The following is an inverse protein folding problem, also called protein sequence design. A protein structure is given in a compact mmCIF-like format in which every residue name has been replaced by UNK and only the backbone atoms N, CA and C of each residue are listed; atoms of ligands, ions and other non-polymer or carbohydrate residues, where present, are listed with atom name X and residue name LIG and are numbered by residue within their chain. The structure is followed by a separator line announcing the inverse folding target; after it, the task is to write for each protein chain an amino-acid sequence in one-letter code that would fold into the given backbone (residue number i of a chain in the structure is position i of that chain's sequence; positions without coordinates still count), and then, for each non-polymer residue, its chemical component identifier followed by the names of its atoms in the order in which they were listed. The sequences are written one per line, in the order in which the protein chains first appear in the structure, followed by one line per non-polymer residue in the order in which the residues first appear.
data_IF_131123987900
#
_entry.id   IF_131123987900
#
_cell.length_a   1.000
_cell.length_b   1.000
_cell.length_c   1.000
_cell.angle_alpha   90.00
_cell.angle_beta   90.00
_cell.angle_gamma   90.00
#
_symmetry.space_group_name_H-M   'P 1'
#
loop_
_entity.id
_entity.type
_entity.pdbx_description
1 polymer ?
#
# COMPACT_ATOMS: atom_id res chain seq x y z
N UNK A 1 9.85 2.08 11.14
CA UNK A 1 10.18 1.89 10.23
C UNK A 1 8.85 2.37 10.12
N UNK A 2 8.74 3.39 8.47
CA UNK A 2 7.24 3.63 7.73
C UNK A 2 7.24 2.83 6.74
N UNK A 3 6.01 1.45 7.04
CA UNK A 3 6.17 0.52 6.19
C UNK A 3 5.59 0.75 4.60
N UNK A 4 6.15 1.75 3.87
CA UNK A 4 5.65 1.77 2.27
C UNK A 4 7.16 1.56 1.60
N UNK A 5 7.23 0.18 0.83
CA UNK A 5 7.69 -0.40 0.39
C UNK A 5 7.40 -0.12 -1.34
N UNK A 6 8.72 -0.41 -1.81
CA UNK A 6 8.83 -0.87 -3.54
C UNK A 6 7.46 -1.34 -3.94
N UNK A 7 6.80 -2.33 -3.59
CA UNK A 7 5.26 -3.30 -3.48
C UNK A 7 4.71 -2.36 -4.03
N UNK A 8 4.28 -1.17 -2.38
CA UNK A 8 3.74 -0.24 -2.71
C UNK A 8 3.02 0.82 -3.95
N UNK A 9 4.07 1.11 -4.38
CA UNK A 9 4.56 2.13 -5.62
C UNK A 9 3.98 1.02 -6.78
N UNK A 10 4.71 0.00 -7.03
CA UNK A 10 4.10 -0.99 -8.19
C UNK A 10 2.56 -1.15 -8.18
N UNK A 11 1.97 -1.52 -7.07
CA UNK A 11 0.42 -1.52 -6.40
C UNK A 11 -0.21 -0.20 -7.16
N UNK A 12 0.24 0.83 -6.85
CA UNK A 12 -0.20 1.67 -7.19
C UNK A 12 -0.49 2.25 -8.66
N UNK A 13 1.21 2.09 -9.24
CA UNK A 13 1.24 2.34 -10.90
C UNK A 13 0.22 1.78 -11.51
N UNK A 14 0.29 0.01 -11.14
CA UNK A 14 -0.78 -0.61 -12.14
C UNK A 14 -2.46 -0.29 -11.43
N UNK A 15 -2.95 0.54 -10.82
CA UNK A 15 -3.73 0.42 -10.70
C UNK A 15 -4.04 2.10 -11.16
N UNK A 16 -3.31 3.13 -11.44
CA UNK A 16 -3.20 4.16 -12.12
C UNK A 16 -3.45 3.76 -13.37
N UNK A 17 -2.50 2.82 -14.11
CA UNK A 17 -2.65 2.43 -15.39
C UNK A 17 -4.17 1.49 -15.80
N UNK A 18 -4.78 0.80 -14.84
CA UNK A 18 -5.86 0.12 -15.26
C UNK A 18 -6.95 1.18 -14.91
N UNK A 19 -7.44 2.12 -14.39
CA UNK A 19 -7.98 3.08 -14.26
C UNK A 19 -7.94 3.83 -15.36
N UNK A 20 -7.06 4.47 -15.81
CA UNK A 20 -6.46 5.34 -17.30
C UNK A 20 -7.30 4.21 -18.65
N UNK A 21 -7.39 2.85 -18.35
CA UNK A 21 -7.74 2.02 -19.70
C UNK A 21 -9.67 1.73 -19.43
N UNK A 22 -9.39 1.75 -18.12
CA UNK A 22 -11.08 1.32 -17.56
C UNK A 22 -11.50 2.44 -18.34
N UNK A 23 -11.29 3.97 -18.04
CA UNK A 23 -11.70 5.40 -18.49
C UNK A 23 -11.87 5.28 -20.18
N UNK A 24 -10.47 4.70 -20.91
CA UNK A 24 -10.37 4.74 -22.21
C UNK A 24 -11.33 3.41 -22.76
N UNK A 25 -11.37 2.67 -22.45
CA UNK A 25 -12.88 1.52 -22.36
C UNK A 25 -14.18 2.06 -23.00
N UNK A 26 -14.50 3.23 -21.75
CA UNK A 26 -15.58 3.81 -21.90
C UNK A 26 -15.77 4.66 -23.25
N UNK A 27 -14.99 5.57 -23.27
CA UNK A 27 -14.96 6.75 -23.87
C UNK A 27 -14.90 5.98 -25.98
N UNK A 28 -14.21 4.99 -25.84
CA UNK A 28 -13.97 4.31 -27.09
C UNK A 28 -14.62 3.22 -27.69
N UNK A 29 -15.01 2.82 -26.26
CA UNK A 29 -15.98 1.19 -26.57
C UNK A 29 -15.23 0.22 -27.42
N UNK A 30 -13.63 0.46 -27.27
CA UNK A 30 -12.85 -1.11 -27.61
C UNK A 30 -12.61 -2.04 -26.91
N UNK A 31 -12.40 -2.95 -26.72
CA UNK A 31 -12.87 -4.11 -25.91
C UNK A 31 -10.70 -4.43 -25.30
N UNK A 32 -10.04 -3.94 -26.05
CA UNK A 32 -8.64 -3.71 -25.98
C UNK A 32 -8.55 -3.32 -24.74
N UNK A 33 -9.00 -2.24 -24.82
CA UNK A 33 -8.85 -1.00 -23.42
C UNK A 33 -8.90 -1.90 -22.20
N UNK A 34 -10.26 -2.58 -22.41
CA UNK A 34 -10.77 -3.46 -20.82
C UNK A 34 -9.97 -4.69 -20.69
N UNK A 35 -8.97 -5.42 -22.06
CA UNK A 35 -8.06 -6.24 -22.04
C UNK A 35 -6.83 -5.90 -21.25
N UNK A 36 -6.39 -4.93 -21.81
CA UNK A 36 -5.15 -3.45 -20.86
C UNK A 36 -5.32 -3.29 -19.51
N UNK A 37 -6.92 -3.00 -19.35
CA UNK A 37 -7.23 -2.68 -18.30
C UNK A 37 -7.09 -3.98 -16.98
N UNK A 38 -7.85 -5.22 -17.56
CA UNK A 38 -7.75 -6.82 -16.77
C UNK A 38 -6.21 -6.92 -16.99
N UNK A 39 -5.22 -6.37 -17.44
CA UNK A 39 -3.68 -7.33 -17.26
C UNK A 39 -3.15 -6.38 -16.13
N UNK A 40 -3.51 -5.36 -16.29
CA UNK A 40 -2.89 -3.89 -14.97
C UNK A 40 -3.51 -4.70 -13.96
N UNK A 41 -4.70 -4.77 -13.89
CA UNK A 41 -5.22 -5.17 -12.41
C UNK A 41 -4.42 -6.87 -11.87
N UNK A 42 -4.58 -7.41 -13.13
CA UNK A 42 -3.97 -9.08 -12.76
C UNK A 42 -2.03 -8.75 -11.98
N UNK A 43 -1.67 -7.44 -12.96
CA UNK A 43 -0.62 -7.28 -11.76
C UNK A 43 -0.29 -6.66 -10.72
N UNK A 44 -1.55 -5.78 -10.23
CA UNK A 44 -1.66 -5.22 -9.49
C UNK A 44 -2.08 -6.18 -8.33
N UNK A 45 -3.11 -7.55 -8.08
CA UNK A 45 -2.82 -8.51 -7.60
C UNK A 45 -1.69 -9.70 -7.13
N UNK A 46 -0.72 -9.53 -8.38
CA UNK A 46 0.36 -10.20 -8.47
C UNK A 46 1.25 -9.61 -7.54
N UNK A 47 1.03 -8.27 -7.58
CA UNK A 47 2.51 -7.51 -6.66
C UNK A 47 1.76 -7.09 -5.08
N UNK A 48 0.55 -7.10 -4.71
CA UNK A 48 0.07 -7.22 -3.55
C UNK A 48 -0.93 -8.08 -3.15
N UNK A 49 -2.01 -7.36 -3.30
CA UNK A 49 -3.24 -8.92 -3.87
C UNK A 49 -4.89 -7.84 -4.14
N UNK A 50 -5.81 -8.29 -4.24
CA UNK A 50 -7.03 -8.34 -4.33
C UNK A 50 -7.65 -6.69 -3.93
N UNK A 51 -7.09 -6.08 -3.36
CA UNK A 51 -7.89 -4.29 -3.02
C UNK A 51 -7.49 -3.64 -4.48
N UNK A 52 -6.75 -4.42 -5.44
CA UNK A 52 -6.73 -3.64 -6.68
C UNK A 52 -7.86 -3.79 -7.53
N UNK A 53 -8.90 -4.56 -6.88
CA UNK A 53 -10.25 -4.82 -7.74
C UNK A 53 -11.19 -3.76 -7.80
N UNK A 54 -10.89 -2.70 -7.14
CA UNK A 54 -11.19 -1.24 -6.93
C UNK A 54 -11.27 -0.55 -8.15
N UNK A 55 -10.14 -0.86 -8.98
CA UNK A 55 -10.85 -0.57 -10.43
C UNK A 55 -12.04 -0.96 -11.13
N UNK A 56 -12.22 -2.15 -11.11
CA UNK A 56 -13.96 -2.70 -10.97
C UNK A 56 -14.71 -1.86 -10.69
N UNK A 57 -15.26 -1.69 -9.38
CA UNK A 57 -15.97 -0.77 -8.83
C UNK A 57 -15.83 0.69 -9.58
N UNK A 58 -14.33 1.66 -9.64
CA UNK A 58 -14.89 2.64 -10.36
C UNK A 58 -15.24 2.70 -11.76
N UNK A 59 -14.75 1.79 -12.76
CA UNK A 59 -14.76 1.54 -13.77
C UNK A 59 -16.59 1.43 -14.31
N UNK A 60 -17.01 0.18 -13.26
CA UNK A 60 -18.50 0.37 -13.18
C UNK A 60 -19.44 1.64 -13.28
N UNK A 61 -19.24 2.20 -11.91
CA UNK A 61 -20.13 3.41 -11.47
C UNK A 61 -19.68 4.47 -12.52
N UNK A 62 -18.55 4.40 -13.76
CA UNK A 62 -18.08 5.37 -14.59
C UNK A 62 -18.76 5.21 -15.97
N UNK A 63 -19.45 3.98 -16.11
CA UNK A 63 -19.81 3.18 -17.20
C UNK A 63 -21.01 2.89 -17.06
N UNK A 64 -21.39 2.72 -16.01
CA UNK A 64 -23.38 2.72 -15.91
C UNK A 64 -23.97 3.56 -16.34
N UNK A 65 -24.76 3.53 -16.93
CA UNK A 65 -26.02 3.96 -18.10
C UNK A 65 -25.34 5.03 -19.10
N UNK A 66 -23.71 5.31 -19.52
CA UNK A 66 -22.81 5.40 -20.37
C UNK A 66 -22.76 4.84 -21.74
N UNK A 67 -22.84 3.23 -21.70
CA UNK A 67 -22.41 2.46 -22.35
C UNK A 67 -23.83 1.34 -22.97
N UNK A 68 -23.85 0.57 -23.35
CA UNK A 68 -25.03 -0.32 -24.00
C UNK A 68 -24.74 -0.97 -23.12
N UNK A 69 -26.22 -2.16 -22.36
CA UNK A 69 -25.79 -3.23 -21.47
C UNK A 69 -24.86 -4.23 -21.90
N UNK A 70 -24.72 -4.02 -23.20
CA UNK A 70 -24.05 -5.71 -23.99
C UNK A 70 -22.80 -4.89 -23.49
N UNK A 71 -22.24 -4.13 -24.02
CA UNK A 71 -21.40 -3.39 -24.19
C UNK A 71 -20.45 -3.14 -22.41
N UNK A 72 -21.41 -2.91 -21.47
CA UNK A 72 -21.10 -3.02 -20.30
C UNK A 72 -20.79 -4.47 -19.62
N UNK A 73 -21.20 -5.29 -19.92
CA UNK A 73 -20.77 -6.93 -19.77
C UNK A 73 -20.01 -7.47 -20.58
N UNK A 74 -19.63 -7.32 -21.88
CA UNK A 74 -18.39 -7.81 -22.59
C UNK A 74 -16.94 -6.73 -21.89
N UNK A 75 -17.12 -6.04 -21.58
CA UNK A 75 -15.68 -4.73 -21.05
C UNK A 75 -15.87 -5.70 -19.95
N UNK A 76 -16.72 -5.68 -18.68
CA UNK A 76 -16.59 -6.50 -17.62
C UNK A 76 -15.87 -7.92 -17.29
N UNK A 77 -16.76 -8.94 -18.33
CA UNK A 77 -15.94 -10.26 -18.56
C UNK A 77 -14.26 -9.49 -19.10
N UNK A 78 -14.43 -9.09 -19.95
CA UNK A 78 -12.97 -8.87 -20.86
C UNK A 78 -12.57 -8.86 -19.41
N UNK A 79 -12.01 -7.46 -18.46
CA UNK A 79 -11.50 -7.11 -17.52
C UNK A 79 -11.26 -8.11 -16.75
N UNK A 80 -12.37 -8.97 -15.96
CA UNK A 80 -11.93 -9.73 -15.14
C UNK A 80 -11.46 -11.06 -15.21
N UNK A 81 -11.75 -11.29 -16.67
CA UNK A 81 -10.83 -12.60 -17.34
C UNK A 81 -9.64 -12.46 -17.44
N UNK A 82 -9.13 -11.46 -17.88
CA UNK A 82 -7.38 -10.80 -18.24
C UNK A 82 -6.81 -11.25 -17.08
N UNK A 83 -7.43 -10.14 -15.35
CA UNK A 83 -6.97 -10.23 -14.62
C UNK A 83 -6.73 -11.60 -14.04
N UNK A 84 -7.64 -12.44 -13.88
CA UNK A 84 -7.32 -13.58 -14.05
C UNK A 84 -6.43 -14.37 -14.81
N UNK A 85 -6.52 -14.16 -16.31
CA UNK A 85 -5.54 -15.27 -16.81
C UNK A 85 -3.70 -14.80 -16.46
N UNK A 86 -3.67 -13.20 -16.45
CA UNK A 86 -2.42 -12.91 -15.33
C UNK A 86 -2.07 -13.00 -13.66
N UNK A 87 -3.01 -13.59 -13.05
CA UNK A 87 -2.62 -13.77 -12.13
C UNK A 87 -2.70 -14.98 -11.25
N UNK A 88 -3.78 -15.79 -11.91
CA UNK A 88 -3.74 -17.34 -11.76
C UNK A 88 -2.87 -18.49 -11.71
N UNK A 89 -1.72 -18.01 -13.13
CA UNK A 89 -0.77 -18.71 -13.18
C UNK A 89 -0.06 -18.88 -11.97
N UNK A 90 0.73 -17.97 -11.19
CA UNK A 90 1.22 -17.75 -10.08
C UNK A 90 0.37 -18.65 -9.07
N UNK A 91 -0.44 -18.12 -8.94
CA UNK A 91 -1.40 -18.85 -7.81
C UNK A 91 -1.30 -20.63 -7.68
N UNK A 92 -1.82 -21.03 -9.04
CA UNK A 92 -1.65 -22.81 -9.60
C UNK A 92 -0.06 -23.27 -9.34
N UNK A 93 0.60 -22.21 -9.74
CA UNK A 93 2.00 -23.08 -9.47
C UNK A 93 2.39 -22.85 -7.91
N UNK A 94 2.12 -21.92 -7.53
CA UNK A 94 2.61 -22.21 -6.02
C UNK A 94 1.74 -23.22 -4.59
N UNK A 95 0.35 -23.41 -5.24
CA UNK A 95 -0.54 -24.33 -4.55
C UNK A 95 -0.27 -25.79 -4.79
N UNK A 96 0.80 -26.18 -6.00
CA UNK A 96 1.32 -27.26 -6.73
C UNK A 96 2.62 -27.88 -5.94
N UNK A 97 3.63 -26.56 -5.98
CA UNK A 97 4.94 -26.83 -5.48
C UNK A 97 5.22 -26.17 -4.49
N UNK A 98 4.60 -25.71 -3.76
CA UNK A 98 4.40 -24.90 -2.10
C UNK A 98 3.14 -25.38 -1.15
N UNK A 99 2.87 -26.01 -1.34
CA UNK A 99 0.86 -25.91 -0.75
C UNK A 99 1.01 -25.82 1.00
N UNK A 100 2.08 -25.94 1.30
CA UNK A 100 2.04 -26.00 2.92
C UNK A 100 2.44 -24.32 3.39
N UNK A 101 3.22 -24.04 2.46
CA UNK A 101 3.64 -22.52 2.39
C UNK A 101 2.77 -21.41 1.65
N UNK A 102 2.02 -21.75 0.82
CA UNK A 102 0.94 -21.07 0.30
C UNK A 102 -0.07 -20.34 1.17
N UNK A 103 -0.57 -22.36 1.61
CA UNK A 103 -1.54 -21.91 2.64
C UNK A 103 -1.26 -21.22 3.55
N UNK A 104 -0.08 -21.51 3.81
CA UNK A 104 0.03 -20.10 5.37
C UNK A 104 0.21 -19.01 5.05
N UNK A 105 0.68 -18.62 3.81
CA UNK A 105 0.86 -17.26 3.16
C UNK A 105 -0.52 -17.12 3.16
N UNK A 106 -1.64 -17.54 2.68
CA UNK A 106 -3.34 -17.19 2.47
C UNK A 106 -3.77 -16.62 3.99
N UNK A 107 -3.21 -17.63 4.70
CA UNK A 107 -3.75 -18.12 6.22
C UNK A 107 -3.39 -16.41 6.75
N UNK A 108 -2.20 -15.69 6.77
CA UNK A 108 -1.33 -15.21 6.94
C UNK A 108 -2.04 -13.91 6.65
N UNK A 109 -2.57 -13.62 5.37
CA UNK A 109 -3.59 -12.37 4.49
C UNK A 109 -4.78 -12.50 5.35
N UNK A 110 -5.74 -13.66 5.23
CA UNK A 110 -6.37 -13.65 6.56
C UNK A 110 -6.38 -13.15 7.43
N UNK A 111 -5.08 -13.15 8.75
CA UNK A 111 -5.22 -13.09 9.65
C UNK A 111 -5.43 -11.49 9.75
N UNK A 112 -4.34 -10.83 8.81
CA UNK A 112 -4.45 -9.59 8.89
C UNK A 112 -5.96 -8.59 9.18
N UNK A 113 -6.84 -9.08 8.34
CA UNK A 113 -8.43 -9.06 8.76
C UNK A 113 -8.74 -9.02 9.87
N UNK A 114 -8.58 -10.12 10.71
CA UNK A 114 -9.20 -10.91 11.54
C UNK A 114 -8.64 -10.90 13.01
N UNK A 115 -6.97 -10.50 13.31
CA UNK A 115 -6.17 -10.56 13.97
C UNK A 115 -5.00 -9.66 14.15
N UNK A 116 -4.27 -8.67 15.57
CA UNK A 116 -3.57 -7.62 15.49
C UNK A 116 -2.26 -8.77 14.89
N UNK A 117 -1.44 -8.28 13.71
CA UNK A 117 -0.28 -8.44 13.71
C UNK A 117 0.72 -7.35 13.79
N UNK A 118 1.92 -7.78 13.87
CA UNK A 118 3.13 -7.15 14.41
C UNK A 118 2.55 -5.83 15.00
N UNK A 119 2.18 -5.99 16.36
CA UNK A 119 1.24 -4.49 17.10
C UNK A 119 0.94 -3.68 16.12
N UNK A 120 0.59 -3.71 15.15
CA UNK A 120 -0.48 -2.94 14.25
C UNK A 120 -1.88 -2.83 14.38
N UNK A 121 -1.97 -2.32 15.53
CA UNK A 121 -3.18 -1.99 15.84
C UNK A 121 -3.91 -0.30 15.49
N UNK A 122 -5.17 -0.32 15.71
CA UNK A 122 -5.90 0.85 15.90
C UNK A 122 -7.13 1.01 15.81
N UNK A 123 -8.28 2.63 16.29
CA UNK A 123 -8.94 2.20 16.27
C UNK A 123 -9.67 2.17 14.62
N UNK A 124 -11.04 2.43 14.84
CA UNK A 124 -12.00 2.37 13.26
C UNK A 124 -11.46 3.96 12.73
N UNK A 125 -11.18 4.73 13.46
CA UNK A 125 -10.61 6.30 12.98
C UNK A 125 -9.23 5.90 12.15
N UNK A 126 -8.10 5.19 12.55
CA UNK A 126 -7.19 5.14 12.06
C UNK A 126 -6.59 5.55 11.19
N UNK A 127 -7.42 4.99 9.58
CA UNK A 127 -6.98 5.64 7.93
C UNK A 127 -7.24 6.89 7.84
N UNK A 128 -8.20 7.26 8.46
CA UNK A 128 -8.96 8.84 8.33
C UNK A 128 -7.96 9.76 9.13
N UNK A 129 -7.59 9.42 10.66
CA UNK A 129 -6.47 10.51 10.96
C UNK A 129 -5.45 10.49 10.57
N UNK A 130 -5.20 9.27 9.37
CA UNK A 130 -3.56 9.25 8.93
C UNK A 130 -4.19 10.25 7.66
N UNK A 131 -5.52 10.48 6.79
CA UNK A 131 -5.74 10.82 5.70
C UNK A 131 -5.33 12.10 5.91
N UNK A 132 -5.82 13.00 6.98
CA UNK A 132 -5.26 14.13 7.54
C UNK A 132 -3.49 14.57 7.46
N UNK A 133 -2.77 14.07 8.39
CA UNK A 133 -1.54 13.58 8.56
C UNK A 133 -1.04 13.40 6.80
N UNK A 134 -1.42 12.94 6.50
CA UNK A 134 -0.82 12.74 4.95
C UNK A 134 -1.26 13.74 3.53
N UNK A 135 -2.42 14.47 3.90
CA UNK A 135 -3.35 15.15 2.66
C UNK A 135 -3.50 16.26 3.13
N UNK A 136 -3.54 16.64 4.40
CA UNK A 136 -3.93 17.96 5.23
C UNK A 136 -5.69 17.92 5.54
N UNK A 137 -5.48 18.33 6.69
CA UNK A 137 -6.58 18.09 7.15
C UNK A 137 -8.04 18.70 6.93
N UNK A 138 -7.61 20.06 6.02
CA UNK A 138 -8.46 20.45 5.34
C UNK A 138 -9.02 19.63 3.96
N UNK A 139 -8.30 18.51 3.37
CA UNK A 139 -8.80 17.60 2.43
C UNK A 139 -10.42 16.83 3.32
N UNK A 140 -10.63 16.90 4.59
CA UNK A 140 -11.86 15.85 5.01
C UNK A 140 -12.93 17.08 4.14
N UNK A 141 -12.98 18.67 4.20
CA UNK A 141 -13.42 19.80 3.62
C UNK A 141 -13.92 19.25 1.90
N UNK A 142 -12.88 18.76 1.32
CA UNK A 142 -12.71 18.27 0.04
C UNK A 142 -13.75 17.19 -0.46
N UNK A 143 -14.03 15.67 0.89
CA UNK A 143 -14.99 14.96 0.73
C UNK A 143 -16.03 15.34 0.88
N UNK A 144 -16.01 16.30 1.86
CA UNK A 144 -17.79 16.76 2.51
C UNK A 144 -18.24 17.57 1.47
N UNK A 145 -17.70 18.58 0.10
CA UNK A 145 -18.12 19.04 -0.81
C UNK A 145 -18.54 18.01 -1.45
N UNK A 146 -17.43 17.24 -2.03
CA UNK A 146 -17.88 16.21 -2.75
C UNK A 146 -19.70 15.64 -2.41
N UNK A 147 -19.41 14.82 -1.34
CA UNK A 147 -20.63 14.50 -1.03
C UNK A 147 -21.82 14.93 -0.85
N UNK A 148 -21.95 16.54 -0.89
CA UNK A 148 -23.13 17.68 -0.66
C UNK A 148 -23.13 17.67 -2.27
N UNK A 149 -22.26 17.79 -2.87
CA UNK A 149 -22.38 17.79 -4.62
C UNK A 149 -23.28 16.90 -5.32
N UNK A 150 -22.86 15.88 -5.07
CA UNK A 150 -23.05 14.50 -5.39
C UNK A 150 -24.76 14.11 -4.93
N UNK A 151 -24.72 14.62 -3.57
CA UNK A 151 -26.48 14.46 -3.15
C UNK A 151 -27.19 15.83 -3.35
N UNK A 152 -26.72 16.99 -3.32
CA UNK A 152 -27.64 17.92 -4.18
C UNK A 152 -28.07 17.90 -5.41
N UNK A 153 -27.77 17.24 -6.31
CA UNK A 153 -27.89 17.12 -7.25
C UNK A 153 -28.34 15.71 -7.82
N UNK A 154 -28.87 14.85 -6.92
CA UNK A 154 -29.91 13.62 -7.30
C UNK A 154 -30.83 13.76 -8.19
N UNK A 155 -31.13 14.59 -9.08
CA UNK A 155 -31.96 15.02 -10.00
C UNK A 155 -31.04 14.08 -11.40
N UNK A 156 -30.06 14.12 -11.30
CA UNK A 156 -29.22 13.49 -12.21
C UNK A 156 -28.05 12.44 -11.80
N UNK A 157 -28.02 11.32 -12.00
CA UNK A 157 -26.78 10.38 -11.82
C UNK A 157 -25.65 10.63 -12.76
N UNK A 158 -26.56 10.74 -13.56
CA UNK A 158 -25.15 11.41 -15.26
C UNK A 158 -24.35 12.66 -14.91
N UNK A 159 -25.13 13.21 -14.10
CA UNK A 159 -24.27 14.21 -13.42
C UNK A 159 -23.14 14.65 -12.09
N UNK A 160 -23.63 13.60 -11.54
CA UNK A 160 -22.63 13.20 -10.17
C UNK A 160 -21.63 11.66 -10.13
N UNK A 161 -21.69 11.11 -11.57
CA UNK A 161 -21.12 9.86 -11.89
C UNK A 161 -19.78 9.80 -11.59
N UNK A 162 -18.80 10.87 -12.01
CA UNK A 162 -17.77 11.06 -11.35
C UNK A 162 -17.23 11.41 -10.32
N UNK A 163 -17.84 12.19 -9.52
CA UNK A 163 -17.72 12.90 -8.10
C UNK A 163 -18.11 11.09 -7.24
N UNK A 164 -18.91 10.48 -7.94
CA UNK A 164 -19.34 9.12 -7.39
C UNK A 164 -18.31 8.13 -7.27
N UNK A 165 -17.67 8.04 -8.48
CA UNK A 165 -16.38 7.10 -8.82
C UNK A 165 -15.30 7.67 -7.82
N UNK A 166 -15.18 8.65 -7.78
CA UNK A 166 -14.07 9.36 -6.98
C UNK A 166 -14.04 8.88 -5.66
N UNK A 167 -15.35 9.45 -4.98
CA UNK A 167 -15.52 8.94 -3.20
C UNK A 167 -15.73 7.17 -3.58
N UNK A 168 -15.23 6.58 -4.76
CA UNK A 168 -16.33 5.38 -4.06
C UNK A 168 -14.35 4.80 -3.98
N UNK A 169 -13.42 5.24 -5.26
CA UNK A 169 -11.88 5.04 -4.48
C UNK A 169 -11.28 5.59 -3.43
N UNK A 170 -12.11 6.53 -3.14
CA UNK A 170 -11.13 6.92 -1.63
C UNK A 170 -12.13 6.11 -0.25
N UNK A 171 -13.61 6.23 -0.37
CA UNK A 171 -14.52 6.19 0.61
C UNK A 171 -14.08 4.51 1.12
N UNK A 172 -14.31 4.02 -0.45
CA UNK A 172 -14.26 1.96 0.20
C UNK A 172 -13.09 1.64 0.57
N UNK A 173 -11.70 1.89 -0.21
CA UNK A 173 -10.56 1.72 0.78
C UNK A 173 -10.53 2.29 2.04
N UNK A 174 -10.55 3.46 2.22
CA UNK A 174 -10.91 3.41 4.04
C UNK A 174 -11.77 3.02 4.79
N UNK A 175 -12.70 2.37 4.34
CA UNK A 175 -13.66 1.90 5.12
C UNK A 175 -13.20 0.85 5.35
N UNK A 176 -13.23 0.16 4.10
CA UNK A 176 -12.78 -1.81 4.20
C UNK A 176 -11.55 -1.75 5.55
N UNK A 177 -10.21 -1.09 5.36
CA UNK A 177 -9.12 -1.07 6.20
C UNK A 177 -9.54 -0.41 7.51
N UNK A 178 -10.78 0.45 8.04
CA UNK A 178 -11.33 0.89 8.74
C UNK A 178 -11.82 -0.38 9.98
N UNK A 179 -11.96 -1.56 8.85
CA UNK A 179 -12.87 -3.03 9.64
C UNK A 179 -11.71 -3.95 9.94
N UNK A 180 -10.71 -3.81 9.10
CA UNK A 180 -9.40 -4.99 9.55
C UNK A 180 -8.76 -4.66 10.27
N UNK A 181 -8.40 -5.93 11.62
CA UNK A 181 -7.83 -5.60 12.71
C UNK A 181 -6.36 -5.30 12.17
N UNK A 182 -5.44 -5.85 11.58
CA UNK A 182 -4.23 -4.98 11.74
C UNK A 182 -3.96 -3.80 10.55
N UNK A 183 -3.44 -2.70 11.26
CA UNK A 183 -3.33 -0.44 10.64
C UNK A 183 -2.33 -0.86 10.14
N UNK A 184 -2.35 -0.69 8.53
CA UNK A 184 -0.94 -0.39 8.13
C UNK A 184 -1.50 1.47 7.67
N UNK A 185 -0.30 2.10 7.36
CA UNK A 185 -0.52 3.46 6.90
C UNK A 185 0.04 2.97 5.08
N UNK A 186 0.54 2.61 4.54
CA UNK A 186 0.29 1.78 3.21
C UNK A 186 -0.68 1.55 2.67
N UNK A 187 -1.47 0.69 3.34
CA UNK A 187 -2.74 -0.15 2.77
C UNK A 187 -4.00 0.87 2.18
N UNK A 188 -3.92 2.38 2.41
CA UNK A 188 -4.53 2.96 1.59
C UNK A 188 -4.13 4.01 0.61
N UNK A 189 -3.13 3.93 0.28
CA UNK A 189 -1.85 4.52 -0.62
C UNK A 189 -1.88 4.27 -1.86
N UNK A 190 -2.88 3.00 -2.43
CA UNK A 190 -3.61 3.26 -4.33
C UNK A 190 -4.87 4.13 -4.57
N UNK A 191 -5.93 4.94 -2.97
CA UNK A 191 -6.49 6.06 -3.28
C UNK A 191 -6.11 7.34 -3.55
N UNK A 192 -4.82 7.90 -2.97
CA UNK A 192 -4.69 8.69 -3.21
C UNK A 192 -4.27 9.59 -4.95
N UNK A 193 -4.39 9.11 -5.76
CA UNK A 193 -4.72 9.72 -7.03
C UNK A 193 -6.44 10.09 -7.50
N UNK A 194 -6.89 9.54 -6.66
CA UNK A 194 -8.42 9.74 -6.36
C UNK A 194 -8.38 11.43 -5.72
N UNK A 195 -7.90 10.98 -4.47
CA UNK A 195 -7.71 12.40 -3.14
C UNK A 195 -7.17 13.44 -4.38
N UNK A 196 -5.91 13.14 -5.04
CA UNK A 196 -5.27 14.61 -5.74
C UNK A 196 -6.43 15.11 -6.79
N UNK A 197 -6.93 14.05 -7.45
CA UNK A 197 -8.08 14.68 -8.79
C UNK A 197 -8.93 15.30 -8.37
N UNK A 198 -9.77 15.00 -7.11
CA UNK A 198 -10.52 15.11 -6.11
C UNK A 198 -10.29 17.10 -5.87
N UNK A 199 -8.95 16.65 -5.17
CA UNK A 199 -8.57 18.52 -4.54
C UNK A 199 -8.38 19.04 -5.84
N UNK A 200 -7.62 18.89 -7.05
CA UNK A 200 -7.93 19.79 -8.00
C UNK A 200 -9.02 20.05 -8.57
N UNK A 201 -10.29 19.35 -8.38
CA UNK A 201 -11.71 19.66 -8.69
C UNK A 201 -12.03 20.93 -7.64
N UNK A 202 -12.12 20.44 -6.79
CA UNK A 202 -12.18 21.65 -5.32
C UNK A 202 -11.59 22.53 -5.91
N UNK A 203 -10.67 22.62 -6.04
CA UNK A 203 -9.25 23.83 -6.04
C UNK A 203 -10.23 24.56 -7.29
N UNK A 204 -10.29 23.91 -8.37
CA UNK A 204 -10.82 24.79 -9.42
C UNK A 204 -12.25 25.24 -9.17
N UNK A 205 -13.27 24.75 -8.95
CA UNK A 205 -14.32 25.22 -7.93
C UNK A 205 -14.42 26.48 -7.41
N UNK A 206 -13.21 26.34 -6.20
CA UNK A 206 -13.14 27.56 -5.11
C UNK A 206 -12.37 28.68 -6.22
N UNK A 207 -12.02 28.75 -7.37
CA UNK A 207 -10.99 29.46 -8.28
C UNK A 207 -12.05 30.14 -9.12
N UNK A 208 -13.01 29.10 -9.51
CA UNK A 208 -14.08 29.58 -10.59
C UNK A 208 -15.43 30.19 -9.73
N UNK A 209 -15.38 30.17 -8.18
CA UNK A 209 -17.03 30.68 -7.79
C UNK A 209 -16.42 31.76 -6.28
N UNK A 210 -15.13 32.03 -6.74
CA UNK A 210 -14.63 32.82 -5.38
C UNK A 210 -15.46 34.70 -5.44
N UNK A 211 -15.89 34.76 -6.55
CA UNK A 211 -16.58 35.73 -6.65
C UNK A 211 -18.16 36.28 -6.69
N UNK A 212 -18.54 34.63 -5.75
CA UNK A 212 -19.84 34.43 -5.57
C UNK A 212 -19.83 34.68 -4.20
N UNK A 213 -18.76 34.46 -3.24
CA UNK A 213 -18.43 34.98 -1.90
C UNK A 213 -18.36 36.34 -1.61
N UNK A 214 -19.19 36.50 -0.57
CA UNK A 214 -19.46 38.15 -0.34
C UNK A 214 -17.85 38.38 0.48
N UNK A 215 -16.96 37.47 0.32
CA UNK A 215 -15.44 38.12 0.89
C UNK A 215 -14.71 36.98 -0.22
N UNK A 216 -14.21 38.05 -1.08
CA UNK A 216 -13.47 36.82 -2.49
C UNK A 216 -12.26 36.40 -2.49
N UNK A 217 -11.62 37.08 -0.59
CA UNK A 217 -10.18 36.77 -0.70
C UNK A 217 -10.48 35.02 0.22
N UNK A 218 -11.17 34.67 0.89
CA UNK A 218 -11.77 33.84 1.64
C UNK A 218 -11.53 32.08 0.43
N UNK A 219 -11.63 31.97 -0.25
CA UNK A 219 -11.26 31.15 -0.84
C UNK A 219 -10.15 30.91 -1.98
N UNK A 220 -9.65 31.81 -1.81
CA UNK A 220 -8.02 32.25 -1.82
C UNK A 220 -6.77 31.48 -0.82
N UNK A 221 -7.54 31.88 0.62
CA UNK A 221 -7.06 31.27 1.61
C UNK A 221 -7.05 30.53 2.11
N UNK A 222 -8.43 29.84 1.74
CA UNK A 222 -8.27 28.46 1.48
C UNK A 222 -8.02 27.26 0.88
N UNK A 223 -7.85 27.86 -0.64
CA UNK A 223 -6.74 27.26 -1.45
C UNK A 223 -5.29 27.39 -0.85
N UNK A 224 -4.62 28.59 -0.33
CA UNK A 224 -3.43 28.13 0.27
C UNK A 224 -3.43 27.21 1.51
N UNK A 225 -4.06 27.25 2.11
CA UNK A 225 -4.11 26.33 3.55
C UNK A 225 -4.28 24.71 2.65
N UNK A 226 -5.24 24.77 1.91
CA UNK A 226 -4.91 23.27 1.50
C UNK A 226 -3.78 22.17 0.84
N UNK A 227 -2.82 23.22 0.48
CA UNK A 227 -1.78 23.29 -0.53
C UNK A 227 -0.53 22.83 0.83
N UNK A 228 -0.75 24.32 2.03
CA UNK A 228 0.53 24.62 3.08
C UNK A 228 0.79 23.30 3.91
N UNK A 229 -0.76 22.84 4.47
CA UNK A 229 -0.72 22.06 5.33
C UNK A 229 -0.36 20.77 5.29
N UNK A 230 0.39 19.79 4.49
CA UNK A 230 0.54 18.45 3.75
C UNK A 230 1.69 18.77 3.26
N UNK A 231 2.64 20.36 3.02
CA UNK A 231 3.22 20.74 2.64
C UNK A 231 4.23 20.37 4.43
N UNK A 232 3.60 21.15 5.33
CA UNK A 232 4.18 21.43 6.70
C UNK A 232 4.73 20.02 7.60
N UNK A 233 3.63 19.03 6.58
CA UNK A 233 3.85 17.75 7.97
C UNK A 233 5.18 17.08 6.47
N UNK A 234 5.48 16.83 5.59
CA UNK A 234 6.38 16.32 5.02
C UNK A 234 7.38 16.95 5.43
N UNK A 235 7.60 18.98 5.67
CA UNK A 235 8.72 18.94 5.79
C UNK A 235 9.28 17.90 7.16
N UNK A 236 8.45 18.19 8.41
CA UNK A 236 8.31 17.92 9.61
C UNK A 236 9.02 15.89 9.60
N UNK A 237 8.19 15.11 8.47
CA UNK A 237 8.70 13.74 8.12
C UNK A 237 10.06 13.64 7.71
N UNK A 238 10.59 14.90 6.90
CA UNK A 238 11.86 14.64 6.15
C UNK A 238 12.88 14.88 7.22
N UNK A 239 12.95 15.05 8.19
CA UNK A 239 14.01 15.38 9.64
C UNK A 239 14.97 15.39 8.78
N UNK A 240 14.93 16.71 8.04
CA UNK A 240 16.10 17.69 7.07
C UNK A 240 17.32 18.15 8.49
N UNK A 241 17.36 18.13 9.63
CA UNK A 241 17.96 18.75 10.48
C UNK A 241 18.45 17.18 11.71
N UNK A 242 17.26 16.58 11.63
CA UNK A 242 18.15 15.19 12.18
C UNK A 242 19.43 14.42 11.55
N UNK A 243 20.93 14.93 12.49
CA UNK A 243 21.97 13.83 12.39
C UNK A 243 21.21 12.31 11.89
N UNK A 244 21.02 11.85 11.20
CA UNK A 244 21.12 10.35 11.28
C UNK A 244 22.26 9.82 11.00
N UNK A 245 22.88 9.04 12.10
CA UNK A 245 24.01 7.97 12.09
C UNK A 245 23.82 7.22 10.68
N UNK A 246 24.47 7.02 9.82
CA UNK A 246 24.49 6.51 8.94
C UNK A 246 25.73 4.68 8.93
N UNK A 247 26.48 4.88 10.10
CA UNK A 247 26.98 3.65 10.54
C UNK A 247 27.28 3.62 11.96
N UNK A 248 26.14 3.31 12.22
CA UNK A 248 25.73 3.08 14.05
C UNK A 248 26.55 1.92 14.54
N UNK A 249 27.26 2.25 15.81
CA UNK A 249 28.14 0.99 16.63
C UNK A 249 27.83 -0.12 16.49
N UNK A 250 26.51 -0.34 15.72
CA UNK A 250 26.09 -1.92 16.12
C UNK A 250 26.82 -2.34 14.35
N UNK A 251 26.34 -1.66 13.69
CA UNK A 251 26.81 -2.02 12.18
C UNK A 251 28.21 -2.39 11.96
N UNK A 252 29.20 -1.53 12.70
CA UNK A 252 30.92 -1.45 13.01
C UNK A 252 30.98 -2.83 13.54
N UNK A 253 30.05 -3.38 14.69
CA UNK A 253 30.26 -4.57 15.21
C UNK A 253 29.93 -6.02 14.34
N UNK A 254 28.91 -5.62 13.46
CA UNK A 254 28.32 -6.88 12.74
C UNK A 254 29.85 -6.78 11.70
N UNK A 255 30.38 -5.50 10.68
CA UNK A 255 31.40 -5.41 10.16
C UNK A 255 32.64 -6.48 10.57
N UNK A 256 32.74 -5.89 12.19
CA UNK A 256 33.96 -6.38 12.51
C UNK A 256 33.82 -7.75 12.82
N UNK A 257 32.58 -8.46 13.34
CA UNK A 257 31.89 -9.74 13.17
C UNK A 257 32.68 -10.85 12.26
N UNK A 258 32.28 -10.17 10.72
CA UNK A 258 32.45 -10.40 9.67
C UNK A 258 34.10 -10.72 9.33
N UNK A 259 34.39 -9.25 9.66
CA UNK A 259 36.54 -9.99 9.39
C UNK A 259 36.78 -11.00 10.64
N UNK A 260 36.26 -10.98 11.78
CA UNK A 260 36.85 -12.04 12.12
C UNK A 260 36.29 -13.38 12.04
N UNK A 261 35.88 -13.81 11.50
CA UNK A 261 34.93 -15.25 10.95
C UNK A 261 35.25 -15.35 9.55
N UNK A 262 36.14 -14.86 8.99
CA UNK A 262 36.74 -15.14 7.44
C UNK A 262 35.22 -15.05 6.57
N UNK A 263 35.56 -15.64 5.29
CA UNK A 263 34.70 -15.99 4.34
C UNK A 263 33.90 -16.66 4.19
N UNK A 264 34.15 -17.77 5.26
CA UNK A 264 33.33 -19.49 5.45
C UNK A 264 32.17 -19.12 5.96
N UNK A 265 31.31 -18.41 5.71
CA UNK A 265 30.27 -18.19 6.83
C UNK A 265 29.23 -18.75 6.14
N UNK A 266 28.65 -19.95 5.43
CA UNK A 266 27.66 -20.47 5.24
C UNK A 266 26.61 -20.96 5.94
N UNK A 267 27.61 -22.14 6.37
CA UNK A 267 27.23 -23.13 8.07
C UNK A 267 27.71 -22.21 8.84
N UNK A 268 27.22 -21.06 9.17
CA UNK A 268 27.60 -20.51 10.82
C UNK A 268 25.71 -20.14 10.85
N UNK A 269 25.55 -20.70 12.15
CA UNK A 269 24.19 -20.16 12.95
C UNK A 269 24.76 -19.14 14.34
N UNK A 270 24.04 -17.86 13.99
CA UNK A 270 24.54 -16.57 14.55
C UNK A 270 23.41 -16.65 16.45
N UNK A 271 23.21 -16.93 16.86
CA UNK A 271 21.68 -16.81 18.17
C UNK A 271 22.67 -15.55 19.06
N UNK A 272 21.09 -14.98 19.42
CA UNK A 272 21.50 -13.82 20.76
C UNK A 272 22.00 -12.60 19.72
N UNK A 273 21.63 -12.55 18.20
CA UNK A 273 21.84 -11.58 17.29
C UNK A 273 20.99 -10.29 18.25
N UNK A 274 21.62 -8.72 18.00
CA UNK A 274 19.96 -7.67 18.38
C UNK A 274 20.20 -7.43 16.97
N UNK A 275 20.36 -7.58 15.75
CA UNK A 275 19.79 -7.44 14.65
C UNK A 275 20.01 -9.00 13.68
N UNK A 276 19.44 -9.81 13.98
CA UNK A 276 19.50 -10.48 13.17
C UNK A 276 19.45 -10.87 11.63
N UNK A 277 18.33 -9.91 11.36
CA UNK A 277 17.92 -9.83 9.78
C UNK A 277 19.28 -9.27 8.80
N UNK A 278 19.62 -7.87 9.72
CA UNK A 278 21.12 -7.23 9.27
C UNK A 278 22.21 -7.92 9.26
N UNK A 279 22.63 -8.92 10.25
CA UNK A 279 23.66 -9.99 10.12
C UNK A 279 23.68 -10.95 9.24
N UNK A 280 22.59 -11.32 8.72
CA UNK A 280 22.47 -12.34 7.98
C UNK A 280 22.45 -11.59 6.45
N UNK A 281 22.57 -10.31 6.14
CA UNK A 281 22.93 -9.43 4.90
C UNK A 281 24.28 -8.99 5.08
N UNK A 282 24.81 -8.83 6.37
CA UNK A 282 26.65 -8.77 6.05
C UNK A 282 27.24 -9.77 6.19
N UNK A 283 26.55 -10.83 6.91
CA UNK A 283 27.52 -11.83 7.00
C UNK A 283 26.64 -13.20 6.44
N UNK A 284 26.88 -14.24 5.13
CA UNK A 284 26.06 -14.77 4.78
C UNK A 284 26.29 -15.81 5.35
N UNK A 285 25.24 -16.09 6.44
CA UNK A 285 25.18 -17.40 7.49
C UNK A 285 23.36 -16.89 8.16
N UNK A 286 23.51 -18.06 9.30
CA UNK A 286 21.85 -17.55 9.76
C UNK A 286 21.57 -17.40 11.01
N UNK A 287 20.95 -16.25 11.61
CA UNK A 287 21.16 -15.34 12.35
C UNK A 287 19.34 -15.54 13.19
N UNK A 288 19.67 -15.78 14.50
CA UNK A 288 18.74 -15.57 15.79
C UNK A 288 18.60 -14.43 16.58
N UNK A 289 17.55 -13.81 17.05
CA UNK A 289 17.30 -13.31 18.32
C UNK A 289 17.40 -14.04 19.21
N UNK A 290 17.07 -14.74 19.18
CA UNK A 290 17.03 -15.73 20.79
C UNK A 290 18.48 -16.89 20.68
N UNK A 291 18.15 -17.74 21.62
CA UNK A 291 19.27 -19.02 21.55
C UNK A 291 18.32 -20.24 21.84
N UNK A 292 19.04 -21.69 21.20
CA UNK A 292 18.54 -22.30 21.31
C UNK A 292 18.79 -23.26 22.76
N UNK A 293 18.07 -24.57 22.87
CA UNK A 293 18.00 -25.02 23.81
C UNK A 293 19.85 -25.90 23.46
N UNK A 294 19.98 -26.86 24.62
CA UNK A 294 21.54 -27.49 24.08
C UNK A 294 21.02 -28.61 23.64
N UNK A 295 20.07 -29.08 23.40
CA UNK A 295 19.81 -30.13 22.28
C UNK A 295 19.88 -29.86 20.91
N UNK A 296 19.05 -28.82 21.00
CA UNK A 296 18.89 -28.14 19.31
C UNK A 296 19.99 -27.54 18.76
N UNK A 297 21.22 -27.37 19.60
CA UNK A 297 22.43 -26.68 19.23
C UNK A 297 23.07 -27.42 18.53
N UNK A 298 23.16 -29.07 19.63
CA UNK A 298 24.34 -30.42 19.12
C UNK A 298 23.38 -30.96 17.66
N UNK A 299 22.15 -30.56 17.82
CA UNK A 299 21.79 -31.21 16.30
C UNK A 299 21.98 -30.58 15.14
N UNK A 300 22.23 -29.02 15.56
CA UNK A 300 22.44 -28.11 14.13
C UNK A 300 24.07 -28.20 13.95
N UNK A 301 24.50 -28.69 15.20
CA UNK A 301 25.99 -28.89 14.80
C UNK A 301 26.13 -30.62 14.50
N UNK A 302 25.62 -31.07 14.72
CA UNK A 302 25.49 -32.93 13.77
C UNK A 302 25.23 -32.38 12.36
N UNK A 303 24.40 -31.77 11.33
CA UNK A 303 24.46 -31.46 10.07
C UNK A 303 25.62 -30.51 9.85
N UNK A 304 26.42 -30.10 10.46
CA UNK A 304 27.46 -29.79 9.93
C UNK A 304 27.43 -28.02 9.94
N UNK A 305 26.51 -27.19 11.05
CA UNK A 305 26.57 -25.87 11.09
C UNK A 305 27.73 -25.63 12.41
N UNK A 306 28.07 -24.57 12.33
CA UNK A 306 29.22 -23.70 13.68
C UNK A 306 28.55 -23.01 14.38
N UNK A 307 27.55 -22.95 15.82
CA UNK A 307 26.39 -22.08 16.49
C UNK A 307 27.63 -21.36 16.95
N UNK A 308 27.54 -20.09 17.16
CA UNK A 308 27.91 -18.61 17.83
C UNK A 308 27.39 -18.18 18.48
N UNK A 309 27.45 -17.78 19.96
CA UNK A 309 26.94 -16.62 20.62
C UNK A 309 27.17 -14.92 20.43
N UNK A 310 26.21 -14.46 19.94
CA UNK A 310 26.56 -13.22 19.38
C UNK A 310 26.92 -11.82 20.29
N UNK A 311 26.32 -11.94 21.58
CA UNK A 311 25.97 -11.70 23.23
C UNK A 311 27.66 -11.76 23.61
N UNK A 312 27.79 -12.90 23.61
CA UNK A 312 28.89 -13.60 24.09
C UNK A 312 30.16 -12.94 23.40
N UNK A 313 30.20 -12.83 21.88
CA UNK A 313 31.31 -12.45 21.08
C UNK A 313 31.35 -11.12 21.70
N UNK A 314 30.47 -9.55 21.87
CA UNK A 314 30.33 -8.42 22.06
C UNK A 314 31.20 -8.43 23.67
N UNK A 315 30.42 -9.17 24.38
CA UNK A 315 31.20 -9.30 25.77
C UNK A 315 32.61 -9.40 26.12
N UNK A 316 33.05 -9.77 25.38
CA UNK A 316 34.71 -10.63 24.74
C UNK A 316 35.42 -9.47 24.18
N UNK A 317 35.00 -8.01 24.12
CA UNK A 317 35.82 -7.27 24.08
C UNK A 317 36.41 -6.26 24.58
#
# INVERSE_FOLDING_TARGET
RTATDHIDLFFLIFILIAVFFAVRAIKSQKLYFSILSGVFIGLAILSKWLPALIVVGVWGILAFNKISWKQFFLQFIMMLSFATIVALPWQIYIYTYFPEQAAWEASLNMQHITNVLDNQSGSFWYHFVKMGKIYGELFYLVVLWMLYKSFKSVKSFKKSRYRLALLAWILVPYLFFSFTATKMQAYTLFAAPAIFISTAFFAEYLLKTKHKFKRNWLPIVLLIVLFALPIRYNIERLKFFEKQDRNPQWTQNIKNLKIKLGENTEKLVIVNATHPIETMFYINCIAYDFSFDAEKIIEIEKHGYKVIDYQNWINSK
#
